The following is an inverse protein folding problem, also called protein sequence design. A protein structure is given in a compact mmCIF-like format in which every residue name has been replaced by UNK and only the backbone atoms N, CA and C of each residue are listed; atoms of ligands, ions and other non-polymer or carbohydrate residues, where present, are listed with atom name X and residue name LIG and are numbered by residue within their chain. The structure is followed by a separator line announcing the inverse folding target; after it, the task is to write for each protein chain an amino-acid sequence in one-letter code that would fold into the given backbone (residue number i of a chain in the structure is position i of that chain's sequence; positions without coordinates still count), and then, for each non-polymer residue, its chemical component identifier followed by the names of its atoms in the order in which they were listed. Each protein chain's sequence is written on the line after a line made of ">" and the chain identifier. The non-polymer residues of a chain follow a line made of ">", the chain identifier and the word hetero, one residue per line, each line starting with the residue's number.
data_IF_117536077999
#
_entry.id   IF_117536077999
#
_cell.length_a   1.000
_cell.length_b   1.000
_cell.length_c   1.000
_cell.angle_alpha   90.00
_cell.angle_beta   90.00
_cell.angle_gamma   90.00
#
_symmetry.space_group_name_H-M   'P 1'
#
loop_
_entity.id
_entity.type
_entity.pdbx_description
1 polymer ?
#
# COMPACT_ATOMS: atom_id res chain seq x y z
N UNK A 1 10.47 -2.37 13.10
CA UNK A 1 10.04 -3.47 12.66
C UNK A 1 9.76 -3.72 11.86
N UNK A 2 10.29 -5.28 10.97
CA UNK A 2 9.92 -6.00 9.75
C UNK A 2 8.95 -6.99 9.53
N UNK A 3 7.77 -6.48 9.35
CA UNK A 3 6.57 -7.81 9.62
C UNK A 3 6.54 -8.24 7.79
N UNK A 4 7.34 -9.19 8.10
CA UNK A 4 7.72 -9.98 6.52
C UNK A 4 5.85 -10.96 6.18
N UNK A 5 5.25 -10.44 5.52
CA UNK A 5 3.55 -11.37 5.85
C UNK A 5 3.85 -12.32 4.71
N UNK A 6 4.68 -12.32 3.97
CA UNK A 6 4.99 -13.81 2.93
C UNK A 6 6.19 -14.55 3.01
N UNK A 7 6.66 -15.25 4.21
CA UNK A 7 8.45 -15.90 3.65
C UNK A 7 7.76 -17.10 2.80
N UNK A 8 6.76 -17.61 2.49
CA UNK A 8 6.85 -18.54 1.20
C UNK A 8 6.62 -18.07 -0.10
N UNK A 9 5.77 -17.10 -0.11
CA UNK A 9 5.11 -16.73 -0.78
C UNK A 9 5.62 -15.66 -1.73
N UNK A 10 6.89 -15.28 -0.85
CA UNK A 10 7.92 -14.02 -0.87
C UNK A 10 8.16 -14.15 -2.68
N UNK A 11 8.87 -15.37 -3.06
CA UNK A 11 9.64 -15.96 -4.10
C UNK A 11 9.26 -15.54 -5.15
N UNK A 12 7.46 -15.81 -5.56
CA UNK A 12 6.92 -15.41 -6.77
C UNK A 12 6.42 -13.83 -6.55
N UNK A 13 6.23 -13.12 -5.59
CA UNK A 13 5.73 -11.59 -6.09
C UNK A 13 7.05 -10.76 -6.08
N UNK A 14 6.03 -9.92 -7.39
CA UNK A 14 7.03 -8.80 -7.73
C UNK A 14 7.63 -7.76 -6.78
N UNK A 15 7.03 -7.66 -5.49
CA UNK A 15 7.30 -6.38 -4.45
C UNK A 15 7.18 -7.21 -3.25
N UNK A 16 7.77 -6.74 -2.20
CA UNK A 16 8.30 -6.80 -0.88
C UNK A 16 7.41 -5.17 -0.37
N UNK A 17 6.52 -6.18 0.59
CA UNK A 17 5.48 -5.00 1.74
C UNK A 17 6.44 -4.67 2.58
N UNK A 18 6.12 -3.77 3.14
CA UNK A 18 6.14 -3.45 5.05
C UNK A 18 5.29 -2.64 5.25
N UNK A 19 4.64 -2.84 6.13
CA UNK A 19 4.01 -2.21 6.85
C UNK A 19 4.37 -1.25 8.36
N UNK A 20 4.34 -0.06 7.40
CA UNK A 20 4.56 1.54 8.35
C UNK A 20 3.48 1.71 8.87
N UNK A 21 3.78 1.72 10.58
CA UNK A 21 2.85 1.61 11.57
C UNK A 21 2.99 3.41 11.95
N UNK A 22 3.52 4.44 11.67
CA UNK A 22 4.32 5.22 11.80
C UNK A 22 4.37 6.34 10.60
N UNK A 23 3.80 7.41 10.50
CA UNK A 23 4.13 8.42 9.34
C UNK A 23 6.05 8.21 8.57
N UNK A 24 6.25 7.92 7.92
CA UNK A 24 7.18 7.46 7.17
C UNK A 24 8.09 8.88 7.21
N UNK A 25 8.75 9.46 6.78
CA UNK A 25 9.58 11.05 6.80
C UNK A 25 9.23 11.33 5.34
N UNK A 26 9.11 10.20 4.55
CA UNK A 26 8.66 10.32 2.90
C UNK A 26 7.25 10.56 2.92
N UNK A 27 6.01 10.53 3.77
CA UNK A 27 4.72 10.40 3.91
C UNK A 27 4.60 12.09 3.50
N UNK A 28 3.11 12.25 3.17
CA UNK A 28 2.57 13.64 3.11
C UNK A 28 2.44 14.19 4.40
N UNK A 29 2.46 15.49 4.58
CA UNK A 29 2.87 16.01 5.66
C UNK A 29 1.30 16.51 6.11
N UNK A 30 0.76 15.38 6.53
CA UNK A 30 -0.59 14.94 7.45
C UNK A 30 -0.12 15.18 8.71
N UNK A 31 0.81 14.72 9.59
CA UNK A 31 1.52 14.95 10.70
C UNK A 31 2.89 14.60 10.69
N UNK A 32 3.68 15.18 11.48
CA UNK A 32 5.18 14.95 12.00
C UNK A 32 5.48 13.70 11.88
N UNK A 33 6.72 13.26 11.01
CA UNK A 33 7.24 11.65 10.94
C UNK A 33 7.37 11.09 12.39
N UNK A 34 7.40 9.93 12.60
CA UNK A 34 7.69 9.21 13.45
C UNK A 34 6.26 9.25 14.39
N UNK A 35 5.03 10.12 13.89
CA UNK A 35 3.82 9.94 14.46
C UNK A 35 3.02 8.95 13.89
N UNK A 36 2.37 8.09 15.17
CA UNK A 36 1.57 6.97 15.15
C UNK A 36 0.67 6.99 13.93
N UNK A 37 0.64 5.86 13.19
CA UNK A 37 -0.63 5.73 11.62
C UNK A 37 -1.66 5.68 12.74
N UNK A 38 -2.99 6.46 12.70
CA UNK A 38 -4.01 7.08 13.73
C UNK A 38 -5.24 6.07 13.43
N UNK A 39 -5.67 5.38 14.20
CA UNK A 39 -6.79 4.64 14.33
C UNK A 39 -7.90 6.19 14.42
N UNK A 40 -8.34 6.74 13.56
CA UNK A 40 -9.64 7.32 13.42
C UNK A 40 -11.35 6.48 14.09
N UNK A 41 -11.65 6.75 15.26
CA UNK A 41 -12.66 6.08 15.25
C UNK A 41 -13.01 4.69 14.47
N UNK A 42 -13.84 4.69 13.57
CA UNK A 42 -13.97 3.06 13.13
C UNK A 42 -12.96 3.28 11.58
N UNK A 43 -12.07 4.11 11.25
CA UNK A 43 -10.80 4.31 10.15
C UNK A 43 -9.86 3.98 10.33
N UNK A 44 -8.93 2.98 10.04
CA UNK A 44 -7.34 2.82 10.59
C UNK A 44 -6.54 3.29 9.19
N UNK A 45 -5.88 4.14 9.66
CA UNK A 45 -5.16 4.61 8.45
C UNK A 45 -3.12 4.06 8.98
N UNK A 46 -2.70 3.39 7.95
CA UNK A 46 -1.33 3.14 7.80
C UNK A 46 -0.57 3.01 6.70
N UNK A 47 0.29 2.79 6.52
CA UNK A 47 1.13 3.53 5.26
C UNK A 47 1.83 1.43 4.68
N UNK A 48 1.89 1.91 3.78
CA UNK A 48 2.75 0.14 3.34
C UNK A 48 3.74 1.04 2.37
N UNK A 49 4.75 0.56 2.59
CA UNK A 49 6.64 0.46 1.11
C UNK A 49 6.15 -0.61 0.86
N UNK A 50 6.36 -0.82 -0.74
CA UNK A 50 6.21 -1.32 -1.54
C UNK A 50 7.95 -1.33 -2.33
N UNK A 51 8.57 -1.96 -2.50
CA UNK A 51 9.82 -2.24 -3.08
C UNK A 51 9.67 -3.15 -3.87
N UNK A 52 10.19 -3.14 -5.27
CA UNK A 52 9.66 -4.11 -6.14
C UNK A 52 11.54 -4.92 -6.39
N UNK A 53 10.88 -6.18 -6.35
CA UNK A 53 12.16 -7.23 -6.68
C UNK A 53 11.90 -7.25 -8.18
N UNK A 54 13.30 -6.46 -8.33
CA UNK A 54 14.24 -6.70 -9.89
C UNK A 54 15.53 -7.45 -9.92
N UNK A 55 15.60 -8.25 -10.77
CA UNK A 55 17.20 -8.48 -10.85
C UNK A 55 18.46 -7.56 -10.54
N UNK A 56 19.39 -7.63 -10.58
CA UNK A 56 20.59 -7.04 -10.44
C UNK A 56 21.25 -6.51 -11.48
N UNK A 57 21.30 -5.58 -12.33
CA UNK A 57 21.95 -4.54 -11.45
C UNK A 57 20.75 -3.37 -11.16
N UNK A 58 19.65 -3.02 -11.36
CA UNK A 58 18.42 -1.95 -11.41
C UNK A 58 18.08 -1.69 -9.87
N UNK A 59 18.56 -0.49 -9.85
CA UNK A 59 17.57 -0.28 -8.67
C UNK A 59 16.03 -0.22 -8.08
N UNK A 60 15.86 -1.06 -6.91
CA UNK A 60 14.34 -1.20 -6.92
C UNK A 60 13.63 0.00 -7.12
N UNK A 61 12.61 0.30 -7.44
CA UNK A 61 11.21 1.13 -7.30
C UNK A 61 10.60 1.02 -5.74
N UNK A 62 10.81 1.90 -5.19
CA UNK A 62 9.81 2.09 -3.94
C UNK A 62 9.19 3.28 -3.95
N UNK A 63 7.50 2.93 -3.37
CA UNK A 63 6.38 3.26 -3.72
C UNK A 63 6.12 3.39 -2.00
N UNK A 64 5.49 4.52 -1.58
CA UNK A 64 5.12 4.70 -0.02
C UNK A 64 3.16 4.60 -0.47
N UNK A 65 2.45 3.76 -0.37
CA UNK A 65 1.24 3.80 -0.26
C UNK A 65 0.21 4.18 0.84
N UNK A 66 -0.35 4.87 1.15
CA UNK A 66 -1.10 5.26 2.37
C UNK A 66 -2.54 4.51 2.28
N UNK A 67 -2.77 3.95 3.23
CA UNK A 67 -3.87 2.70 2.94
C UNK A 67 -4.85 3.19 4.12
N UNK A 68 -6.52 3.40 4.05
CA UNK A 68 -7.87 3.34 5.08
C UNK A 68 -8.41 2.14 5.15
N UNK A 69 -8.21 1.31 5.83
CA UNK A 69 -8.94 0.05 6.56
C UNK A 69 -10.24 0.45 7.30
N UNK A 70 -11.53 0.28 6.84
CA UNK A 70 -12.60 1.23 7.51
C UNK A 70 -13.43 -0.05 7.99
N UNK A 71 -13.06 -0.55 9.56
CA UNK A 71 -13.78 -1.40 10.32
C UNK A 71 -15.15 -1.63 9.98
N UNK A 72 -16.07 -0.45 9.77
CA UNK A 72 -17.74 -0.38 9.91
C UNK A 72 -18.13 -1.02 8.92
N UNK A 73 -17.28 -0.90 7.20
CA UNK A 73 -17.33 -1.41 5.90
C UNK A 73 -16.95 -2.95 5.89
N UNK A 74 -15.64 -3.04 6.88
CA UNK A 74 -14.38 -4.06 6.39
C UNK A 74 -13.65 -3.46 5.12
N UNK A 75 -13.68 -2.51 4.98
CA UNK A 75 -13.24 -1.62 2.95
C UNK A 75 -11.70 -1.59 3.24
N UNK A 76 -10.89 -2.15 2.86
CA UNK A 76 -9.48 -1.50 2.45
C UNK A 76 -9.51 -0.87 0.75
N UNK A 77 -9.00 0.42 1.31
CA UNK A 77 -8.97 1.68 0.43
C UNK A 77 -7.47 2.29 0.43
N UNK A 78 -7.19 2.71 -1.08
CA UNK A 78 -5.88 4.02 -0.78
C UNK A 78 -6.49 4.98 -0.20
N UNK A 79 -5.95 5.82 0.95
CA UNK A 79 -5.89 7.13 1.63
C UNK A 79 -5.87 8.22 0.14
N UNK A 80 -7.14 8.93 0.47
CA UNK A 80 -6.76 10.25 -0.41
C UNK A 80 -6.31 11.07 0.30
N UNK A 81 -4.58 11.27 0.32
CA UNK A 81 -3.94 12.48 0.66
C UNK A 81 -2.92 13.07 0.33
N UNK A 82 -2.95 14.83 0.45
CA UNK A 82 -2.50 15.74 -0.90
C UNK A 82 -0.93 15.38 -0.70
N UNK A 83 -0.88 14.58 -2.18
CA UNK A 83 0.60 13.98 -2.35
C UNK A 83 1.45 15.11 -2.09
N UNK A 84 2.88 14.77 -1.69
CA UNK A 84 3.90 15.15 -1.66
C UNK A 84 4.76 15.08 -3.69
N UNK A 85 4.78 16.13 -3.86
CA UNK A 85 5.74 15.75 -5.36
C UNK A 85 6.48 15.08 -5.76
N UNK A 86 7.26 13.98 -4.49
CA UNK A 86 7.72 12.92 -4.88
C UNK A 86 6.85 11.63 -4.96
N UNK A 87 5.88 11.79 -5.01
CA UNK A 87 5.13 10.18 -5.19
C UNK A 87 4.65 10.11 -6.59
N UNK A 88 4.91 9.08 -7.15
CA UNK A 88 4.79 8.82 -9.09
C UNK A 88 2.76 8.97 -8.70
N UNK A 89 2.56 9.56 -9.72
CA UNK A 89 1.13 9.88 -9.66
C UNK A 89 0.39 8.45 -10.54
N UNK A 90 1.01 8.13 -11.16
CA UNK A 90 0.68 6.99 -11.82
C UNK A 90 0.91 5.70 -11.05
N UNK A 91 1.61 5.64 -9.91
CA UNK A 91 1.78 4.38 -9.16
C UNK A 91 0.17 4.50 -8.41
N UNK A 92 0.11 6.01 -7.77
CA UNK A 92 -1.07 6.08 -7.08
C UNK A 92 -2.26 6.03 -8.21
N UNK A 93 -2.73 5.63 -9.31
CA UNK A 93 -3.92 5.28 -9.86
C UNK A 93 -4.23 4.14 -9.99
N UNK A 94 -2.66 3.52 -9.85
CA UNK A 94 -2.67 2.18 -10.57
C UNK A 94 -3.35 1.44 -8.55
N UNK A 95 -2.93 1.44 -7.67
CA UNK A 95 -2.66 1.23 -6.98
C UNK A 95 -4.16 1.32 -6.48
N UNK A 96 -5.06 2.65 -6.68
CA UNK A 96 -6.67 2.60 -6.22
C UNK A 96 -7.40 2.05 -7.05
N UNK A 97 -7.08 1.32 -8.39
CA UNK A 97 -8.23 1.19 -9.16
C UNK A 97 -7.59 -0.71 -8.73
N UNK A 98 -6.54 -0.86 -7.99
CA UNK A 98 -6.39 -2.98 -7.60
C UNK A 98 -7.21 -2.78 -6.57
N UNK A 99 -7.15 -1.93 -6.23
CA UNK A 99 -7.92 -1.93 -4.64
C UNK A 99 -9.78 -1.76 -4.84
N UNK A 100 -9.70 -1.17 -5.42
CA UNK A 100 -10.96 -0.49 -6.08
C UNK A 100 -11.73 -1.67 -6.43
N UNK A 101 -11.24 -2.75 -7.53
CA UNK A 101 -12.12 -3.45 -8.57
C UNK A 101 -11.63 -4.62 -7.31
N UNK A 102 -10.92 -5.00 -6.33
CA UNK A 102 -10.74 -5.93 -5.57
C UNK A 102 -11.77 -6.31 -4.75
N UNK A 103 -12.61 -4.72 -4.46
CA UNK A 103 -13.68 -4.51 -3.44
C UNK A 103 -15.02 -4.52 -4.51
N UNK A 104 -14.79 -4.69 -5.75
CA UNK A 104 -16.30 -5.08 -6.08
C UNK A 104 -16.51 -6.39 -6.40
N UNK A 105 -15.50 -6.85 -6.49
CA UNK A 105 -15.28 -8.56 -6.94
C UNK A 105 -15.48 -9.70 -5.55
N UNK A 106 -14.77 -8.62 -4.35
CA UNK A 106 -14.89 -9.30 -3.08
C UNK A 106 -15.66 -8.54 -2.09
N UNK A 107 -16.74 -8.49 -2.04
CA UNK A 107 -17.74 -7.36 -1.38
C UNK A 107 -17.46 -8.00 0.23
N UNK A 108 -16.89 -7.08 1.39
CA UNK A 108 -16.70 -7.23 2.29
C UNK A 108 -18.03 -7.89 3.34
N UNK A 109 -17.83 -9.02 3.94
CA UNK A 109 -18.67 -9.38 4.80
C UNK A 109 -18.19 -9.10 6.02
N UNK A 110 -19.57 -9.52 6.81
CA UNK A 110 -19.78 -8.66 8.15
C UNK A 110 -18.96 -9.31 9.64
N UNK A 111 -17.76 -8.72 9.82
CA UNK A 111 -16.66 -9.53 10.48
C UNK A 111 -15.41 -9.70 9.89
N UNK A 112 -15.43 -9.67 8.62
CA UNK A 112 -13.94 -9.99 7.79
C UNK A 112 -13.25 -8.66 7.50
N UNK A 113 -12.09 -9.15 7.92
CA UNK A 113 -10.81 -8.05 7.90
C UNK A 113 -10.14 -8.06 6.28
N UNK A 114 -10.14 -7.25 5.37
CA UNK A 114 -9.58 -7.24 4.23
C UNK A 114 -8.62 -6.98 3.73
N UNK A 115 -7.81 -6.64 5.02
CA UNK A 115 -6.63 -5.80 4.87
C UNK A 115 -5.47 -6.33 4.03
N UNK A 116 -5.82 -7.75 4.70
CA UNK A 116 -4.42 -8.96 4.39
C UNK A 116 -4.43 -9.38 2.53
N UNK A 117 -6.11 -9.55 2.25
CA UNK A 117 -6.40 -9.78 1.03
C UNK A 117 -6.30 -9.15 -0.38
N UNK A 118 -6.71 -7.84 0.10
CA UNK A 118 -6.30 -6.41 -0.44
C UNK A 118 -4.93 -6.16 -0.42
N UNK A 119 -3.90 -6.48 0.27
CA UNK A 119 -2.72 -6.03 -0.01
C UNK A 119 -1.79 -7.14 -0.71
N UNK A 120 -2.42 -8.67 -0.64
CA UNK A 120 -1.50 -9.81 -1.69
C UNK A 120 -2.05 -9.35 -3.45
N UNK A 121 -3.42 -9.02 -2.94
CA UNK A 121 -4.00 -8.79 -4.59
C UNK A 121 -2.94 -7.13 -5.39
N UNK A 122 -2.83 -6.59 -4.06
CA UNK A 122 -2.06 -5.21 -4.65
C UNK A 122 -0.40 -5.97 -5.09
N UNK A 123 0.45 -6.62 -4.12
CA UNK A 123 1.44 -7.02 -4.51
C UNK A 123 1.55 -8.60 -5.90
N UNK A 124 0.15 -8.86 -6.26
CA UNK A 124 0.00 -9.98 -7.34
C UNK A 124 0.02 -8.53 -8.59
N UNK A 125 -0.65 -7.79 -8.33
CA UNK A 125 -1.22 -7.27 -10.09
C UNK A 125 -0.74 -5.63 -9.74
N UNK A 126 0.17 -5.10 -9.30
CA UNK A 126 0.71 -3.67 -9.15
C UNK A 126 2.10 -4.17 -10.18
N UNK A 127 1.75 -3.09 -11.28
CA UNK A 127 2.96 -3.21 -12.51
C UNK A 127 3.20 -1.82 -12.65
N UNK A 128 4.48 -1.60 -12.07
CA UNK A 128 5.17 -0.11 -12.75
C UNK A 128 6.20 -0.32 -13.93
N UNK A 129 5.93 -0.13 -14.44
CA UNK A 129 7.24 0.08 -16.34
C UNK A 129 8.08 0.94 -15.26
N UNK A 130 9.39 0.68 -15.43
CA UNK A 130 10.59 1.45 -14.84
C UNK A 130 10.14 2.49 -16.00
N UNK A 131 10.24 4.13 -15.28
CA UNK A 131 9.79 4.79 -16.47
C UNK A 131 11.38 5.07 -17.52
N UNK A 132 10.13 5.35 -18.43
CA UNK A 132 11.70 5.72 -19.77
C UNK A 132 11.09 6.77 -19.33
N UNK A 133 12.92 7.89 -19.33
CA UNK A 133 12.81 9.20 -19.08
C UNK A 133 12.12 10.00 -19.60
N UNK A 134 11.22 10.73 -19.34
CA UNK A 134 11.09 11.78 -20.19
C UNK A 134 11.41 13.18 -19.02
#
# INVERSE_FOLDING_TARGET
>A
MKLELFPDQATQLKWNVQFCLTIPPSAPPIAPPGTIAVVLKSKMLFFLQLTQRLPLPQEPVNIIVPIVYDMATGLTQQADIPRQHSSSGAAALMVSNILKRFSELHPARQGECTIFASVHELMANLNLTPGGRQ
#
